data_IF_617772492583
#
_entry.id   IF_617772492583
#
_cell.length_a   1.000
_cell.length_b   1.000
_cell.length_c   1.000
_cell.angle_alpha   90.00
_cell.angle_beta   90.00
_cell.angle_gamma   90.00
#
_symmetry.space_group_name_H-M   'P 1'
#
loop_
_entity.id
_entity.type
_entity.pdbx_description
1 polymer ?
2 non-polymer ?
3 water ?
#
# COMPACT_ATOMS: atom_id res chain seq x y z
N UNK A 11 -30.44 -8.51 0.42
CA UNK A 11 -29.07 -8.03 0.51
C UNK A 11 -28.82 -6.86 -0.45
N UNK A 12 -28.10 -5.88 0.01
CA UNK A 12 -27.65 -4.80 -0.82
C UNK A 12 -26.25 -5.03 -1.34
N UNK A 13 -26.10 -5.04 -2.64
CA UNK A 13 -24.80 -5.28 -3.27
C UNK A 13 -23.85 -4.07 -3.13
N UNK A 14 -22.59 -4.36 -2.83
CA UNK A 14 -21.50 -3.41 -2.85
C UNK A 14 -20.24 -4.02 -3.45
N UNK A 15 -19.76 -3.38 -4.48
CA UNK A 15 -18.65 -3.84 -5.22
C UNK A 15 -17.51 -2.90 -5.00
N UNK A 16 -16.41 -3.43 -4.52
CA UNK A 16 -15.23 -2.68 -4.11
C UNK A 16 -13.92 -3.28 -4.65
N UNK A 17 -13.14 -2.45 -5.33
CA UNK A 17 -11.82 -2.83 -5.82
C UNK A 17 -10.72 -2.27 -4.91
N UNK A 18 -9.94 -3.16 -4.32
CA UNK A 18 -9.01 -2.77 -3.28
C UNK A 18 -7.56 -3.02 -3.69
N UNK A 19 -6.71 -2.01 -3.56
CA UNK A 19 -5.32 -2.23 -3.83
C UNK A 19 -4.78 -3.36 -2.94
N UNK A 20 -4.11 -4.32 -3.57
CA UNK A 20 -3.69 -5.52 -2.89
C UNK A 20 -2.96 -5.29 -1.58
N UNK A 21 -1.98 -4.38 -1.58
CA UNK A 21 -1.23 -4.14 -0.34
C UNK A 21 -2.16 -3.72 0.82
N UNK A 22 -3.20 -2.96 0.53
CA UNK A 22 -4.15 -2.54 1.55
C UNK A 22 -5.07 -3.70 1.96
N UNK A 23 -5.51 -4.51 0.99
CA UNK A 23 -6.37 -5.65 1.28
C UNK A 23 -5.68 -6.59 2.27
N UNK A 24 -4.45 -6.99 1.98
CA UNK A 24 -3.71 -7.91 2.87
C UNK A 24 -3.25 -7.27 4.19
N UNK A 25 -2.83 -6.01 4.12
CA UNK A 25 -2.18 -5.37 5.25
C UNK A 25 -3.14 -4.71 6.20
N UNK A 26 -4.36 -4.46 5.74
CA UNK A 26 -5.32 -3.74 6.55
C UNK A 26 -6.75 -4.29 6.48
N UNK A 27 -7.35 -4.24 5.29
CA UNK A 27 -8.79 -4.52 5.15
C UNK A 27 -9.24 -5.94 5.47
N UNK A 28 -8.53 -6.94 4.95
CA UNK A 28 -8.99 -8.31 5.09
C UNK A 28 -9.23 -8.77 6.55
N UNK A 29 -8.26 -8.51 7.43
CA UNK A 29 -8.39 -8.82 8.86
C UNK A 29 -9.64 -8.20 9.51
N UNK A 30 -10.12 -7.08 8.95
CA UNK A 30 -11.22 -6.32 9.54
C UNK A 30 -12.60 -6.61 8.96
N UNK A 31 -12.64 -7.42 7.89
CA UNK A 31 -13.88 -7.67 7.16
C UNK A 31 -14.98 -8.34 8.00
N UNK A 32 -14.62 -9.21 8.94
CA UNK A 32 -15.65 -9.82 9.79
C UNK A 32 -16.33 -8.77 10.68
N UNK A 33 -15.58 -7.72 11.04
CA UNK A 33 -16.16 -6.62 11.81
C UNK A 33 -17.14 -5.82 10.97
N UNK A 34 -16.86 -5.67 9.67
CA UNK A 34 -17.83 -5.05 8.79
C UNK A 34 -19.10 -5.90 8.74
N UNK A 35 -18.93 -7.21 8.59
CA UNK A 35 -20.07 -8.13 8.53
C UNK A 35 -20.91 -8.07 9.81
N UNK A 36 -20.24 -7.88 10.95
CA UNK A 36 -20.93 -7.70 12.23
C UNK A 36 -21.81 -6.45 12.24
N UNK A 37 -21.25 -5.33 11.86
CA UNK A 37 -21.97 -4.07 11.81
C UNK A 37 -23.04 -3.97 10.73
N UNK A 38 -22.81 -4.55 9.57
CA UNK A 38 -23.67 -4.38 8.44
C UNK A 38 -23.93 -5.69 7.68
N UNK A 39 -24.65 -6.61 8.31
CA UNK A 39 -24.93 -7.93 7.77
C UNK A 39 -25.74 -7.97 6.48
N UNK A 40 -26.51 -6.93 6.27
CA UNK A 40 -27.37 -6.78 5.14
C UNK A 40 -26.64 -6.41 3.87
N UNK A 41 -25.35 -6.20 3.94
CA UNK A 41 -24.57 -5.84 2.74
C UNK A 41 -23.87 -7.03 2.11
N UNK A 42 -24.09 -7.21 0.83
CA UNK A 42 -23.48 -8.19 -0.03
C UNK A 42 -22.20 -7.57 -0.60
N UNK A 43 -21.09 -7.83 0.04
CA UNK A 43 -19.83 -7.19 -0.34
C UNK A 43 -19.03 -7.99 -1.39
N UNK A 44 -18.81 -7.42 -2.56
CA UNK A 44 -18.06 -8.05 -3.65
C UNK A 44 -16.66 -7.48 -3.75
N UNK A 45 -15.70 -8.12 -3.11
CA UNK A 45 -14.35 -7.59 -3.03
C UNK A 45 -13.48 -8.15 -4.14
N UNK A 46 -12.73 -7.26 -4.78
CA UNK A 46 -11.75 -7.62 -5.78
C UNK A 46 -10.47 -6.81 -5.51
N UNK A 47 -9.31 -7.35 -5.91
CA UNK A 47 -8.06 -6.64 -5.69
C UNK A 47 -7.51 -6.10 -7.01
N UNK A 48 -6.67 -5.07 -6.93
CA UNK A 48 -5.99 -4.54 -8.10
C UNK A 48 -4.59 -4.09 -7.72
N UNK A 49 -3.81 -3.63 -8.68
CA UNK A 49 -2.43 -3.25 -8.38
C UNK A 49 -2.20 -1.74 -8.35
N UNK A 50 -3.26 -1.03 -8.02
CA UNK A 50 -3.37 0.42 -7.96
C UNK A 50 -3.55 1.12 -9.30
N UNK A 51 -3.46 0.33 -10.35
CA UNK A 51 -3.71 0.78 -11.69
C UNK A 51 -4.96 0.10 -12.21
N UNK A 52 -6.05 0.82 -12.09
CA UNK A 52 -7.40 0.30 -12.21
C UNK A 52 -8.31 1.31 -12.88
N UNK A 53 -9.26 0.79 -13.62
CA UNK A 53 -10.29 1.61 -14.22
C UNK A 53 -11.61 1.22 -13.58
N UNK A 54 -12.09 2.02 -12.61
CA UNK A 54 -13.31 1.66 -11.89
C UNK A 54 -14.57 1.58 -12.77
N UNK A 55 -14.71 2.47 -13.74
CA UNK A 55 -15.84 2.40 -14.68
C UNK A 55 -15.88 1.09 -15.45
N UNK A 56 -14.75 0.71 -16.04
CA UNK A 56 -14.68 -0.52 -16.84
C UNK A 56 -14.98 -1.75 -15.97
N UNK A 57 -14.49 -1.73 -14.73
CA UNK A 57 -14.66 -2.86 -13.84
C UNK A 57 -15.99 -2.82 -13.12
N UNK A 58 -16.72 -1.72 -13.29
CA UNK A 58 -18.04 -1.58 -12.70
C UNK A 58 -17.98 -1.47 -11.18
N UNK A 59 -16.96 -0.80 -10.67
CA UNK A 59 -16.78 -0.69 -9.22
C UNK A 59 -17.67 0.41 -8.62
N UNK A 60 -18.11 0.20 -7.38
CA UNK A 60 -18.77 1.27 -6.62
C UNK A 60 -17.68 2.15 -6.01
N UNK A 61 -16.81 1.54 -5.21
CA UNK A 61 -15.64 2.20 -4.63
C UNK A 61 -14.33 1.58 -5.09
N UNK A 62 -13.27 2.39 -5.01
CA UNK A 62 -11.91 1.97 -5.25
C UNK A 62 -11.04 2.42 -4.07
N UNK A 63 -10.40 1.46 -3.42
CA UNK A 63 -9.41 1.80 -2.40
C UNK A 63 -8.03 1.75 -3.06
N UNK A 64 -7.31 2.87 -2.99
CA UNK A 64 -6.11 3.06 -3.78
C UNK A 64 -5.06 3.85 -3.00
N UNK A 65 -3.87 3.90 -3.56
CA UNK A 65 -2.77 4.64 -2.98
C UNK A 65 -2.52 5.87 -3.85
N UNK A 66 -2.33 7.03 -3.23
CA UNK A 66 -2.08 8.23 -4.00
C UNK A 66 -2.26 9.51 -3.20
N UNK A 67 -2.46 10.62 -3.92
CA UNK A 67 -2.47 11.94 -3.28
C UNK A 67 -3.84 12.54 -3.01
N UNK A 68 -4.91 11.85 -3.39
CA UNK A 68 -6.25 12.34 -3.09
C UNK A 68 -6.83 13.32 -4.10
N UNK A 69 -6.08 13.69 -5.11
CA UNK A 69 -6.51 14.65 -6.10
C UNK A 69 -6.74 14.10 -7.48
N UNK A 70 -7.42 12.99 -7.59
CA UNK A 70 -7.94 12.48 -8.82
C UNK A 70 -9.09 13.40 -9.28
N UNK A 71 -9.14 13.74 -10.55
CA UNK A 71 -10.17 14.61 -11.06
C UNK A 71 -11.50 13.89 -11.20
N UNK A 72 -12.62 14.61 -11.07
CA UNK A 72 -13.95 14.02 -11.14
C UNK A 72 -14.17 12.81 -10.22
N UNK A 73 -13.48 12.82 -9.10
CA UNK A 73 -13.55 11.78 -8.11
C UNK A 73 -13.87 12.40 -6.78
N UNK A 74 -14.73 11.73 -6.03
CA UNK A 74 -14.98 12.02 -4.64
C UNK A 74 -14.07 11.10 -3.82
N UNK A 75 -13.04 11.69 -3.20
CA UNK A 75 -11.98 10.95 -2.52
C UNK A 75 -12.03 11.17 -1.01
N UNK A 76 -11.99 10.07 -0.26
CA UNK A 76 -12.00 10.15 1.20
C UNK A 76 -10.75 9.49 1.77
N UNK A 77 -10.08 10.19 2.67
CA UNK A 77 -8.81 9.72 3.26
C UNK A 77 -9.04 8.56 4.20
N UNK A 78 -8.25 7.50 4.05
CA UNK A 78 -8.33 6.35 4.96
C UNK A 78 -7.22 6.40 6.00
N UNK A 79 -5.96 6.33 5.53
CA UNK A 79 -4.83 6.30 6.46
C UNK A 79 -3.49 6.58 5.78
N UNK A 80 -2.49 6.91 6.59
CA UNK A 80 -1.16 7.21 6.08
C UNK A 80 -0.48 5.94 5.58
N UNK A 81 0.53 6.12 4.76
CA UNK A 81 1.27 5.04 4.16
C UNK A 81 2.77 5.34 4.08
N UNK A 82 3.30 5.86 5.18
CA UNK A 82 4.70 6.16 5.27
C UNK A 82 5.61 4.95 4.88
N UNK A 83 6.57 5.25 4.05
CA UNK A 83 7.48 4.30 3.47
C UNK A 83 8.91 4.31 4.03
N UNK A 84 9.48 3.11 4.14
CA UNK A 84 10.82 2.95 4.68
C UNK A 84 11.42 1.69 4.07
N UNK A 85 12.75 1.56 4.08
CA UNK A 85 13.39 0.33 3.62
C UNK A 85 13.00 -0.90 4.44
N UNK A 86 12.80 -2.00 3.73
CA UNK A 86 12.37 -3.27 4.31
C UNK A 86 13.15 -4.38 3.64
N UNK A 87 13.70 -5.30 4.43
CA UNK A 87 14.52 -6.37 3.88
C UNK A 87 14.50 -7.57 4.81
N UNK A 88 15.09 -8.67 4.36
CA UNK A 88 15.16 -9.89 5.16
C UNK A 88 16.18 -9.70 6.27
N UNK A 89 16.06 -10.50 7.34
CA UNK A 89 17.03 -10.48 8.44
C UNK A 89 18.46 -10.73 7.94
N UNK A 90 18.64 -11.60 6.96
CA UNK A 90 19.99 -11.85 6.45
C UNK A 90 20.58 -10.60 5.81
N UNK A 91 19.79 -9.91 4.99
CA UNK A 91 20.27 -8.67 4.40
C UNK A 91 20.52 -7.63 5.49
N UNK A 92 19.63 -7.60 6.48
CA UNK A 92 19.70 -6.57 7.51
C UNK A 92 20.97 -6.72 8.34
N UNK A 93 21.43 -7.96 8.48
CA UNK A 93 22.65 -8.24 9.22
C UNK A 93 23.84 -7.55 8.56
N UNK A 94 23.71 -7.19 7.29
CA UNK A 94 24.81 -6.53 6.58
C UNK A 94 24.56 -5.03 6.38
N UNK A 95 23.53 -4.53 7.03
CA UNK A 95 23.11 -3.16 6.93
C UNK A 95 23.17 -2.45 8.30
N UNK A 96 24.06 -1.47 8.38
CA UNK A 96 24.26 -0.64 9.56
C UNK A 96 23.94 0.82 9.34
N UNK A 97 24.30 1.32 8.17
CA UNK A 97 24.03 2.67 7.72
C UNK A 97 23.28 2.68 6.42
N UNK A 98 22.58 3.77 6.11
CA UNK A 98 21.80 3.80 4.87
C UNK A 98 22.61 3.46 3.62
N UNK A 99 23.87 3.87 3.57
CA UNK A 99 24.75 3.54 2.46
C UNK A 99 24.86 2.03 2.20
N UNK A 100 24.74 1.24 3.27
CA UNK A 100 24.86 -0.23 3.21
C UNK A 100 23.75 -0.88 2.39
N UNK A 101 22.60 -0.20 2.29
CA UNK A 101 21.51 -0.69 1.45
C UNK A 101 22.02 -0.99 0.03
N UNK A 102 22.96 -0.17 -0.44
CA UNK A 102 23.51 -0.27 -1.79
C UNK A 102 24.45 -1.47 -2.03
N UNK A 103 24.66 -2.28 -0.99
CA UNK A 103 25.31 -3.56 -1.17
C UNK A 103 24.42 -4.48 -2.01
N UNK A 104 23.14 -4.15 -2.07
CA UNK A 104 22.14 -5.06 -2.63
C UNK A 104 21.28 -4.36 -3.69
N UNK A 105 20.66 -5.14 -4.60
CA UNK A 105 19.68 -4.55 -5.54
C UNK A 105 18.57 -3.78 -4.81
N UNK A 106 18.00 -2.78 -5.47
CA UNK A 106 16.87 -2.04 -4.94
C UNK A 106 15.58 -2.56 -5.57
N UNK A 107 14.53 -2.67 -4.78
CA UNK A 107 13.21 -3.03 -5.28
C UNK A 107 12.32 -1.78 -5.18
N UNK A 108 11.64 -1.43 -6.26
CA UNK A 108 10.80 -0.23 -6.31
C UNK A 108 9.46 -0.50 -7.00
N UNK A 109 8.53 0.42 -6.84
CA UNK A 109 7.25 0.36 -7.57
C UNK A 109 7.41 1.03 -8.93
N UNK A 110 6.33 1.21 -9.65
CA UNK A 110 6.37 1.89 -10.92
C UNK A 110 6.77 3.37 -10.89
N UNK A 111 6.64 3.99 -9.73
CA UNK A 111 7.11 5.34 -9.43
C UNK A 111 8.63 5.39 -9.52
N UNK A 112 9.23 6.36 -10.18
CA UNK A 112 10.66 6.34 -10.34
C UNK A 112 11.49 7.03 -9.25
N UNK A 113 10.85 7.71 -8.34
CA UNK A 113 11.47 8.60 -7.37
C UNK A 113 11.66 8.08 -5.90
N UNK A 114 11.16 6.88 -5.56
CA UNK A 114 11.10 6.44 -4.17
C UNK A 114 12.45 6.37 -3.50
N UNK A 115 13.37 5.71 -4.15
CA UNK A 115 14.72 5.58 -3.58
C UNK A 115 15.52 6.88 -3.57
N UNK A 116 15.38 7.69 -4.62
CA UNK A 116 16.05 8.99 -4.64
C UNK A 116 15.56 9.85 -3.48
N UNK A 117 14.25 9.91 -3.31
CA UNK A 117 13.64 10.68 -2.23
C UNK A 117 14.04 10.18 -0.83
N UNK A 118 13.98 8.88 -0.60
CA UNK A 118 14.33 8.37 0.72
C UNK A 118 15.80 8.66 1.08
N UNK A 119 16.69 8.30 0.17
CA UNK A 119 18.13 8.58 0.34
C UNK A 119 18.43 10.07 0.57
N UNK A 120 17.80 10.91 -0.23
CA UNK A 120 17.94 12.36 -0.07
C UNK A 120 17.50 12.82 1.32
N UNK A 121 16.40 12.26 1.80
CA UNK A 121 15.87 12.59 3.11
C UNK A 121 16.84 12.18 4.22
N UNK A 122 17.56 11.08 4.02
CA UNK A 122 18.50 10.61 5.06
C UNK A 122 19.92 11.14 4.86
N UNK A 123 20.09 12.01 3.88
CA UNK A 123 21.35 12.70 3.68
C UNK A 123 22.36 11.98 2.81
N UNK A 124 21.89 11.00 2.03
CA UNK A 124 22.76 10.32 1.07
C UNK A 124 22.57 10.85 -0.36
N UNK A 125 23.51 10.50 -1.23
CA UNK A 125 23.41 10.83 -2.64
C UNK A 125 22.44 9.86 -3.31
N UNK A 126 21.96 10.21 -4.52
CA UNK A 126 21.11 9.27 -5.23
C UNK A 126 21.89 8.02 -5.65
N UNK A 127 21.23 6.86 -5.62
CA UNK A 127 21.85 5.63 -6.13
C UNK A 127 22.31 5.80 -7.58
N UNK A 128 23.43 5.18 -7.94
CA UNK A 128 23.92 5.18 -9.31
C UNK A 128 22.83 4.78 -10.30
N UNK A 129 22.75 5.50 -11.43
CA UNK A 129 21.79 5.16 -12.49
C UNK A 129 22.09 3.77 -13.04
N UNK A 130 23.18 3.17 -12.62
CA UNK A 130 23.61 1.86 -13.01
C UNK A 130 23.20 0.75 -11.99
N UNK A 131 22.59 1.16 -10.88
CA UNK A 131 22.28 0.23 -9.83
C UNK A 131 21.28 -0.82 -10.23
N UNK A 132 21.53 -2.04 -9.83
CA UNK A 132 20.60 -3.13 -10.09
C UNK A 132 19.25 -2.80 -9.43
N UNK A 133 18.20 -2.71 -10.24
CA UNK A 133 16.88 -2.36 -9.74
C UNK A 133 15.80 -3.28 -10.34
N UNK A 134 14.91 -3.79 -9.50
CA UNK A 134 13.73 -4.52 -9.98
C UNK A 134 12.43 -3.76 -9.66
N UNK A 135 11.51 -3.78 -10.61
CA UNK A 135 10.30 -2.95 -10.57
C UNK A 135 9.05 -3.81 -10.39
N UNK A 136 8.18 -3.39 -9.47
CA UNK A 136 7.01 -4.17 -9.07
C UNK A 136 5.70 -3.41 -9.23
N UNK A 137 4.73 -4.08 -9.88
CA UNK A 137 3.40 -3.51 -10.04
C UNK A 137 2.70 -3.49 -8.70
N UNK A 138 3.19 -4.31 -7.77
CA UNK A 138 2.49 -4.54 -6.51
C UNK A 138 3.46 -4.65 -5.37
N UNK A 139 3.22 -3.89 -4.30
CA UNK A 139 4.01 -3.99 -3.07
C UNK A 139 3.95 -5.37 -2.45
N UNK A 140 2.85 -6.09 -2.67
CA UNK A 140 2.74 -7.44 -2.12
C UNK A 140 3.81 -8.31 -2.78
N UNK A 141 3.92 -8.21 -4.10
CA UNK A 141 4.92 -8.97 -4.84
C UNK A 141 6.35 -8.53 -4.48
N UNK A 142 6.57 -7.22 -4.42
CA UNK A 142 7.84 -6.68 -3.94
C UNK A 142 8.28 -7.32 -2.62
N UNK A 143 7.39 -7.37 -1.65
CA UNK A 143 7.77 -7.87 -0.32
C UNK A 143 7.97 -9.39 -0.32
N UNK A 144 7.35 -10.10 -1.25
CA UNK A 144 7.67 -11.50 -1.40
C UNK A 144 9.11 -11.66 -1.90
N UNK A 145 9.48 -10.85 -2.89
CA UNK A 145 10.86 -10.81 -3.39
C UNK A 145 11.84 -10.41 -2.28
N UNK A 146 11.47 -9.43 -1.47
CA UNK A 146 12.32 -8.97 -0.38
C UNK A 146 12.57 -10.08 0.65
N UNK A 147 11.51 -10.79 1.03
CA UNK A 147 11.64 -11.90 1.99
C UNK A 147 12.63 -12.93 1.50
N UNK A 148 12.64 -13.17 0.20
CA UNK A 148 13.55 -14.14 -0.39
C UNK A 148 14.96 -13.56 -0.59
N UNK A 149 15.20 -12.37 -0.06
CA UNK A 149 16.49 -11.71 -0.18
C UNK A 149 16.90 -11.23 -1.57
N UNK A 150 15.93 -10.91 -2.42
CA UNK A 150 16.21 -10.48 -3.79
C UNK A 150 16.75 -9.05 -3.82
N UNK A 151 16.45 -8.30 -2.76
CA UNK A 151 16.94 -6.94 -2.62
C UNK A 151 16.23 -6.24 -1.48
N UNK A 152 16.49 -4.94 -1.35
CA UNK A 152 15.87 -4.12 -0.32
C UNK A 152 14.67 -3.42 -0.92
N UNK A 153 13.51 -3.61 -0.29
CA UNK A 153 12.26 -3.02 -0.75
C UNK A 153 12.06 -1.65 -0.12
N UNK A 154 11.21 -0.82 -0.74
CA UNK A 154 10.66 0.34 -0.04
C UNK A 154 9.15 0.39 -0.25
N UNK A 155 8.41 0.37 0.86
CA UNK A 155 6.94 0.29 0.82
C UNK A 155 6.29 0.81 2.11
N UNK A 156 4.97 0.86 2.17
CA UNK A 156 4.31 1.33 3.40
C UNK A 156 4.41 0.33 4.54
N UNK A 157 5.15 0.72 5.53
CA UNK A 157 5.50 -0.13 6.66
C UNK A 157 4.28 -0.73 7.37
N UNK A 158 3.24 0.07 7.59
CA UNK A 158 2.09 -0.39 8.37
C UNK A 158 1.25 -1.44 7.66
N UNK A 159 1.50 -1.62 6.37
CA UNK A 159 0.80 -2.63 5.58
C UNK A 159 1.51 -3.98 5.66
N UNK A 160 2.68 -4.01 6.29
CA UNK A 160 3.45 -5.25 6.42
C UNK A 160 3.77 -5.62 7.88
N UNK A 161 2.92 -5.16 8.79
CA UNK A 161 3.02 -5.51 10.20
C UNK A 161 3.09 -7.03 10.40
N UNK A 162 2.34 -7.77 9.58
CA UNK A 162 2.37 -9.23 9.67
C UNK A 162 3.76 -9.82 9.45
N UNK A 163 4.50 -9.25 8.49
CA UNK A 163 5.85 -9.74 8.19
C UNK A 163 6.87 -9.25 9.20
N UNK A 164 6.62 -8.07 9.77
CA UNK A 164 7.52 -7.51 10.76
C UNK A 164 7.40 -8.29 12.06
N UNK A 165 6.16 -8.53 12.49
CA UNK A 165 5.90 -9.25 13.73
C UNK A 165 6.39 -10.71 13.70
N UNK A 166 6.21 -11.36 12.56
CA UNK A 166 6.63 -12.76 12.39
C UNK A 166 8.12 -12.85 12.09
N UNK A 167 8.77 -11.69 12.00
CA UNK A 167 10.20 -11.57 11.74
C UNK A 167 10.66 -12.08 10.36
N UNK A 168 9.76 -12.03 9.38
CA UNK A 168 10.14 -12.35 7.99
C UNK A 168 10.77 -11.16 7.26
N UNK A 169 10.48 -9.96 7.75
CA UNK A 169 11.07 -8.76 7.18
C UNK A 169 11.51 -7.83 8.33
N UNK A 170 12.54 -7.03 8.06
CA UNK A 170 13.02 -6.06 9.04
C UNK A 170 13.01 -4.64 8.47
N UNK A 171 12.72 -3.65 9.32
CA UNK A 171 12.88 -2.25 8.97
C UNK A 171 14.16 -1.74 9.66
N UNK A 172 15.27 -1.65 8.90
CA UNK A 172 16.57 -1.28 9.51
C UNK A 172 16.67 0.18 9.95
N UNK A 173 15.89 1.07 9.38
CA UNK A 173 15.98 2.51 9.68
C UNK A 173 14.64 3.14 10.05
N UNK A 174 14.69 4.14 10.95
CA UNK A 174 13.49 4.78 11.45
C UNK A 174 12.85 5.78 10.49
N UNK A 175 13.67 6.35 9.63
CA UNK A 175 13.18 7.39 8.73
C UNK A 175 12.18 6.82 7.75
N UNK A 176 11.06 7.54 7.60
CA UNK A 176 10.00 7.20 6.67
C UNK A 176 9.72 8.39 5.77
N UNK A 177 9.11 8.14 4.62
CA UNK A 177 8.72 9.21 3.70
C UNK A 177 7.25 9.09 3.29
N UNK A 178 6.66 10.21 2.88
CA UNK A 178 5.28 10.21 2.44
C UNK A 178 5.23 10.51 0.94
N UNK A 179 4.91 9.49 0.15
CA UNK A 179 4.72 9.67 -1.29
C UNK A 179 3.28 9.34 -1.70
N UNK A 180 2.38 9.34 -0.72
CA UNK A 180 1.01 8.93 -0.96
C UNK A 180 0.39 8.35 0.29
N UNK A 181 -0.94 8.33 0.32
CA UNK A 181 -1.65 7.75 1.45
C UNK A 181 -2.68 6.79 0.88
N UNK A 182 -3.46 6.17 1.75
CA UNK A 182 -4.56 5.34 1.25
C UNK A 182 -5.87 6.12 1.26
N UNK A 183 -6.59 6.00 0.16
CA UNK A 183 -7.81 6.75 -0.10
C UNK A 183 -8.90 5.82 -0.59
N UNK A 184 -10.15 6.16 -0.32
CA UNK A 184 -11.27 5.46 -0.94
C UNK A 184 -12.01 6.44 -1.84
N UNK A 185 -12.22 6.04 -3.09
CA UNK A 185 -12.68 6.98 -4.11
C UNK A 185 -13.89 6.46 -4.88
N UNK A 186 -14.81 7.38 -5.17
CA UNK A 186 -15.96 7.11 -5.99
C UNK A 186 -15.94 8.05 -7.19
N UNK A 187 -16.15 7.54 -8.38
CA UNK A 187 -16.34 8.36 -9.53
C UNK A 187 -17.54 9.30 -9.29
N UNK A 188 -17.43 10.54 -9.58
CA UNK A 188 -18.55 11.43 -9.41
C UNK A 188 -19.70 11.11 -10.32
N UNK A 189 -19.45 10.42 -11.40
CA UNK A 189 -20.54 9.94 -12.18
C UNK A 189 -21.17 8.69 -11.60
N UNK A 190 -20.60 8.11 -10.57
CA UNK A 190 -21.19 6.92 -9.95
C UNK A 190 -22.02 7.29 -8.73
N UNK A 191 -23.25 6.87 -8.72
CA UNK A 191 -24.15 7.16 -7.65
C UNK A 191 -23.74 6.56 -6.30
N UNK A 192 -23.79 7.35 -5.24
CA UNK A 192 -23.48 6.89 -3.93
C UNK A 192 -24.66 6.20 -3.31
N UNK A 193 -24.55 4.93 -3.02
CA UNK A 193 -25.62 4.19 -2.42
C UNK A 193 -25.62 4.19 -0.91
N UNK A 194 -26.70 3.75 -0.31
CA UNK A 194 -26.77 3.48 1.10
C UNK A 194 -25.64 2.56 1.61
N UNK A 195 -25.36 1.53 0.86
CA UNK A 195 -24.37 0.54 1.27
C UNK A 195 -22.95 1.14 1.21
N UNK A 196 -22.73 1.97 0.21
CA UNK A 196 -21.48 2.70 0.09
C UNK A 196 -21.26 3.61 1.29
N UNK A 197 -22.26 4.42 1.63
CA UNK A 197 -22.14 5.31 2.78
C UNK A 197 -21.82 4.53 4.05
N UNK A 198 -22.49 3.39 4.22
CA UNK A 198 -22.33 2.60 5.43
C UNK A 198 -20.93 1.95 5.51
N UNK A 199 -20.47 1.40 4.39
CA UNK A 199 -19.11 0.90 4.31
C UNK A 199 -18.05 1.98 4.58
N UNK A 200 -18.23 3.15 3.98
CA UNK A 200 -17.29 4.27 4.19
C UNK A 200 -17.23 4.62 5.66
N UNK A 201 -18.42 4.71 6.26
CA UNK A 201 -18.54 5.07 7.66
C UNK A 201 -17.83 4.05 8.55
N UNK A 202 -18.08 2.78 8.27
CA UNK A 202 -17.46 1.71 9.03
C UNK A 202 -15.93 1.75 8.94
N UNK A 203 -15.40 1.92 7.73
CA UNK A 203 -13.97 1.78 7.51
C UNK A 203 -13.15 2.94 8.11
N UNK A 204 -13.52 4.17 7.78
CA UNK A 204 -12.88 5.34 8.36
C UNK A 204 -13.03 5.29 9.90
N UNK A 205 -14.13 4.72 10.35
CA UNK A 205 -14.39 4.54 11.78
C UNK A 205 -13.55 3.49 12.47
N UNK A 206 -13.44 2.30 11.89
CA UNK A 206 -12.67 1.22 12.51
C UNK A 206 -11.17 1.52 12.47
N UNK A 207 -10.76 2.34 11.52
CA UNK A 207 -9.35 2.71 11.42
C UNK A 207 -8.96 3.62 12.58
N UNK A 208 -9.92 4.41 13.04
CA UNK A 208 -9.73 5.31 14.18
C UNK A 208 -10.17 4.66 15.49
X LIG B 1 -2.76 12.44 -6.77
X LIG B 1 -3.94 12.80 -6.14
X LIG B 1 -3.11 11.63 -8.00
X LIG B 1 -2.29 12.04 -9.09
X LIG B 1 -2.86 10.16 -7.71
X LIG B 1 -2.14 10.07 -6.50
X LIG C 1 23.68 -3.26 -7.20
X LIG C 1 24.05 -3.09 -8.56
X LIG C 1 24.43 -4.43 -6.60
X LIG C 1 23.52 -5.45 -6.28
X LIG C 1 25.18 -4.00 -5.34
X LIG C 1 26.47 -3.53 -5.66
X LIG D 1 1.81 0.78 -2.42
X LIG D 1 0.48 0.83 -2.85
X LIG D 1 2.57 1.91 -3.08
X LIG D 1 3.20 1.40 -4.23
X LIG D 1 3.66 2.37 -2.14
X LIG D 1 4.41 1.23 -1.82
X LIG E 1 18.32 5.99 11.76
X LIG E 1 17.35 4.99 11.88
X LIG E 1 18.08 6.84 10.51
X LIG E 1 16.88 6.43 9.89
X LIG E 1 19.25 6.69 9.54
X LIG E 1 19.87 7.94 9.30
X LIG F 1 -19.86 -11.94 -1.52
X LIG F 1 -19.17 -12.51 -2.61
X LIG F 1 -21.11 -12.76 -1.25
X LIG F 1 -21.61 -13.34 -2.42
X LIG F 1 -22.18 -11.86 -0.63
X LIG F 1 -22.27 -10.68 -1.41
#
# INVERSE_FOLDING_TARGET
MLDRFATKQTQEKLKIGVVGVFAIGCLFPLLSDFKRSYPHIDLHISTHNNRVDPAAEGLDYTIRYGGGAWHDTDAQYLCSALMSPLCSPTLASQIQTPADILKFPLLRSYRRDEWALWMQTVGEAPPSPTHNVMVFDSAVTMLEAAQAGMGVAIAPVRMFTHLLSSERIVQPFLTQIDLGSFWITRLQSRPETPAMREFSRWLTGVLHKTSGSHHHHHH
GOL C1 O1 C2 O2 C3 O3
GOL C1 O1 C2 O2 C3 O3
GOL C1 O1 C2 O2 C3 O3
GOL C1 O1 C2 O2 C3 O3
GOL C1 O1 C2 O2 C3 O3
#
